data_IF_381845263362
#
_entry.id   IF_381845263362
#
_cell.length_a   1.000
_cell.length_b   1.000
_cell.length_c   1.000
_cell.angle_alpha   90.00
_cell.angle_beta   90.00
_cell.angle_gamma   90.00
#
_symmetry.space_group_name_H-M   'P 1'
#
loop_
_entity.id
_entity.type
_entity.pdbx_description
1 polymer ?
#
# COMPACT_ATOMS: atom_id res chain seq x y z
N UNK A 1 20.71 -34.77 -33.77
CA UNK A 1 19.90 -33.92 -35.34
C UNK A 1 20.81 -32.56 -35.57
N UNK A 2 21.30 -32.76 -36.41
CA UNK A 2 22.13 -31.95 -37.01
C UNK A 2 21.49 -31.05 -37.45
N UNK A 3 22.09 -28.93 -36.46
CA UNK A 3 21.50 -27.67 -37.13
C UNK A 3 22.59 -27.89 -38.26
N UNK A 4 22.19 -27.80 -39.74
CA UNK A 4 23.22 -27.03 -40.85
C UNK A 4 23.02 -25.96 -40.26
N UNK A 5 24.25 -25.22 -40.56
CA UNK A 5 24.68 -23.73 -41.25
C UNK A 5 24.38 -23.17 -42.22
N UNK A 6 23.18 -23.00 -43.23
CA UNK A 6 23.36 -21.84 -44.83
C UNK A 6 22.97 -20.56 -44.61
N UNK A 7 23.70 -19.72 -45.30
CA UNK A 7 23.58 -18.28 -44.72
C UNK A 7 22.54 -17.65 -46.41
N UNK A 8 22.13 -16.83 -44.99
CA UNK A 8 21.03 -15.96 -46.16
C UNK A 8 21.41 -14.67 -46.20
N UNK A 9 21.63 -14.56 -47.54
CA UNK A 9 21.81 -13.11 -48.67
C UNK A 9 22.02 -11.66 -48.42
N UNK A 10 23.40 -11.17 -47.92
CA UNK A 10 22.83 -9.65 -47.82
C UNK A 10 22.38 -9.16 -49.04
N UNK A 11 21.27 -8.40 -49.67
CA UNK A 11 20.54 -7.92 -50.59
C UNK A 11 20.67 -6.22 -49.59
N UNK A 12 21.62 -5.77 -50.40
CA UNK A 12 22.25 -4.03 -50.69
C UNK A 12 19.84 -3.77 -51.31
N UNK A 13 19.33 -2.87 -50.64
CA UNK A 13 18.19 -2.26 -50.70
C UNK A 13 19.34 -0.70 -51.22
N UNK A 14 19.00 -0.52 -52.64
CA UNK A 14 19.48 0.55 -53.36
C UNK A 14 18.48 1.50 -52.78
N UNK A 15 18.77 2.67 -52.25
CA UNK A 15 18.08 3.82 -51.96
C UNK A 15 17.95 4.68 -53.34
N UNK A 16 16.85 4.93 -53.57
CA UNK A 16 16.74 5.80 -55.06
C UNK A 16 16.46 7.23 -54.30
N UNK A 17 17.50 8.18 -54.81
CA UNK A 17 17.59 9.86 -54.69
C UNK A 17 15.60 10.32 -55.29
N UNK A 18 15.06 11.06 -54.40
CA UNK A 18 13.94 11.69 -54.93
C UNK A 18 14.51 13.23 -54.29
N UNK A 19 14.12 13.82 -55.55
CA UNK A 19 14.40 15.00 -55.54
C UNK A 19 13.79 16.40 -54.46
N UNK A 20 14.55 16.80 -53.80
CA UNK A 20 14.46 18.03 -52.71
C UNK A 20 13.19 19.08 -53.73
N UNK A 21 12.35 18.68 -52.85
CA UNK A 21 10.91 20.08 -53.84
C UNK A 21 10.55 20.60 -52.19
N UNK A 22 10.69 21.92 -52.01
CA UNK A 22 10.25 22.17 -50.59
C UNK A 22 9.08 22.23 -49.97
N UNK A 23 8.87 21.58 -49.34
CA UNK A 23 7.34 21.45 -48.28
C UNK A 23 7.38 22.61 -47.23
N UNK A 24 7.07 23.77 -46.87
CA UNK A 24 6.64 24.07 -45.59
C UNK A 24 6.41 23.92 -44.59
N UNK A 25 6.96 24.08 -43.35
CA UNK A 25 6.75 23.57 -41.98
C UNK A 25 5.10 22.95 -41.82
N UNK A 26 4.92 21.49 -41.32
CA UNK A 26 3.63 21.41 -41.76
C UNK A 26 3.34 22.13 -39.50
N UNK A 27 2.04 22.58 -40.10
CA UNK A 27 0.76 22.96 -38.85
C UNK A 27 0.96 22.21 -37.70
N UNK A 28 1.21 23.16 -36.64
CA UNK A 28 1.20 22.46 -35.22
C UNK A 28 0.22 21.77 -34.61
N UNK A 29 -0.43 21.28 -35.66
CA UNK A 29 -1.62 20.23 -34.76
C UNK A 29 -1.60 19.03 -35.19
N UNK A 30 -0.83 18.29 -35.11
CA UNK A 30 -0.47 16.49 -35.12
C UNK A 30 -1.42 16.27 -34.52
N UNK A 31 -2.46 15.50 -35.14
CA UNK A 31 -3.60 14.61 -34.87
C UNK A 31 -2.91 13.46 -33.80
N UNK A 32 -3.87 13.38 -33.07
CA UNK A 32 -3.45 11.41 -32.22
C UNK A 32 -3.32 10.55 -33.16
N UNK A 33 -3.97 10.58 -34.31
CA UNK A 33 -4.41 9.96 -35.07
C UNK A 33 -2.92 8.86 -36.03
N UNK A 34 -2.36 10.06 -36.20
CA UNK A 34 -0.82 10.35 -37.44
C UNK A 34 0.09 9.19 -36.30
N UNK A 35 0.54 9.24 -34.91
CA UNK A 35 1.29 8.67 -33.76
C UNK A 35 0.37 8.10 -33.67
N UNK A 36 -0.66 7.41 -33.64
CA UNK A 36 -0.80 5.82 -33.41
C UNK A 36 -0.76 5.03 -34.68
N UNK A 37 -1.00 5.26 -35.80
CA UNK A 37 -0.32 4.81 -37.23
C UNK A 37 1.06 4.76 -36.84
N UNK A 38 2.25 5.22 -37.14
CA UNK A 38 3.82 5.22 -37.01
C UNK A 38 3.92 4.44 -35.93
N UNK A 39 3.03 4.43 -34.71
CA UNK A 39 3.02 3.33 -33.06
C UNK A 39 2.98 1.99 -33.51
N UNK A 40 1.84 1.80 -34.46
CA UNK A 40 1.92 0.68 -35.00
C UNK A 40 2.65 0.15 -35.67
N UNK A 41 3.32 0.49 -36.75
CA UNK A 41 4.41 0.65 -37.85
C UNK A 41 5.35 0.46 -36.96
N UNK A 42 5.86 1.01 -35.90
CA UNK A 42 7.31 0.94 -35.24
C UNK A 42 7.16 -0.44 -33.96
N UNK A 43 5.94 -1.12 -33.27
CA UNK A 43 5.84 -1.68 -32.46
C UNK A 43 4.07 -2.55 -33.18
N UNK A 44 4.60 -3.09 -34.07
CA UNK A 44 3.14 -3.96 -34.51
C UNK A 44 2.64 -4.84 -33.83
N UNK A 45 3.61 -5.53 -32.95
CA UNK A 45 2.92 -6.87 -32.00
C UNK A 45 2.73 -5.80 -30.54
N UNK A 46 1.85 -5.19 -29.99
CA UNK A 46 1.15 -5.38 -28.70
C UNK A 46 1.82 -6.19 -27.84
N UNK A 47 2.62 -5.47 -26.65
CA UNK A 47 2.24 -6.67 -25.35
C UNK A 47 1.05 -7.06 -24.94
N UNK A 48 0.43 -8.21 -24.18
CA UNK A 48 -0.62 -8.88 -23.67
C UNK A 48 -1.17 -7.63 -22.50
N UNK A 49 -1.83 -7.50 -22.42
CA UNK A 49 -2.70 -6.59 -20.85
C UNK A 49 -1.86 -8.14 -20.17
N UNK A 50 -2.02 -7.69 -18.56
CA UNK A 50 -1.64 -8.68 -17.98
C UNK A 50 -3.46 -8.68 -17.44
N UNK A 51 -3.59 -9.39 -16.97
CA UNK A 51 -5.07 -10.07 -16.07
C UNK A 51 -4.60 -10.35 -14.58
N UNK A 52 -5.66 -10.14 -14.13
CA UNK A 52 -5.97 -10.32 -12.44
C UNK A 52 -6.06 -11.99 -12.47
N UNK A 53 -5.24 -12.17 -10.99
CA UNK A 53 -5.00 -13.92 -10.54
C UNK A 53 -6.63 -13.98 -10.36
N UNK A 54 -6.90 -15.25 -10.68
CA UNK A 54 -8.48 -15.62 -10.27
C UNK A 54 -8.88 -16.01 -8.81
N UNK A 55 -7.05 -16.17 -8.65
CA UNK A 55 -7.43 -16.80 -7.19
C UNK A 55 -7.09 -15.88 -5.99
N UNK A 56 -7.40 -15.87 -5.04
CA UNK A 56 -7.12 -15.38 -3.54
C UNK A 56 -7.43 -15.78 -2.22
N UNK A 57 -6.57 -15.57 -1.57
CA UNK A 57 -5.80 -15.98 -0.31
C UNK A 57 -6.71 -15.31 0.93
N UNK A 58 -7.02 -15.76 1.46
CA UNK A 58 -7.51 -15.68 3.00
C UNK A 58 -6.67 -16.20 4.00
N UNK A 59 -6.47 -15.83 5.07
CA UNK A 59 -6.06 -16.29 6.38
C UNK A 59 -6.63 -15.93 7.47
N UNK A 60 -7.21 -17.26 7.95
CA UNK A 60 -7.59 -17.22 9.14
C UNK A 60 -6.38 -17.56 10.22
N UNK A 61 -5.84 -16.25 10.99
CA UNK A 61 -4.62 -16.25 12.59
C UNK A 61 -5.68 -16.62 13.54
N UNK A 62 -5.13 -17.88 14.15
CA UNK A 62 -5.81 -18.18 15.57
C UNK A 62 -4.44 -18.34 16.31
N UNK A 63 -4.41 -17.71 17.76
CA UNK A 63 -3.39 -17.52 18.64
C UNK A 63 -3.24 -18.79 19.42
N UNK A 64 -2.00 -19.02 20.01
CA UNK A 64 -2.45 -20.12 21.65
C UNK A 64 -3.17 -19.74 22.17
N UNK A 65 -4.08 -21.11 22.90
CA UNK A 65 -4.88 -21.13 23.64
C UNK A 65 -4.24 -20.40 25.45
N UNK A 66 -4.72 -19.11 26.12
CA UNK A 66 -4.26 -19.13 27.24
C UNK A 66 -4.21 -20.15 28.08
N UNK A 67 -3.64 -20.85 29.03
CA UNK A 67 -3.60 -21.25 30.00
C UNK A 67 -4.55 -20.73 31.56
N UNK A 68 -5.46 -20.88 32.06
CA UNK A 68 -6.16 -20.21 33.14
C UNK A 68 -5.12 -19.86 34.41
N UNK A 69 -5.09 -18.50 34.70
CA UNK A 69 -4.35 -17.99 35.97
C UNK A 69 -4.38 -19.24 37.49
N UNK A 70 -3.28 -19.22 37.59
CA UNK A 70 -2.68 -19.87 39.01
C UNK A 70 -3.51 -19.41 40.01
N UNK A 71 -4.15 -19.90 40.84
CA UNK A 71 -4.51 -19.53 41.99
C UNK A 71 -3.49 -19.57 43.00
N UNK A 72 -2.87 -19.18 43.94
CA UNK A 72 -1.66 -19.46 44.91
C UNK A 72 -2.28 -19.46 46.41
N UNK A 73 -4.01 -18.99 46.83
CA UNK A 73 -4.37 -18.97 47.52
C UNK A 73 -5.31 -19.95 47.89
N UNK A 74 -5.77 -20.71 46.70
CA UNK A 74 -6.29 -21.63 46.86
C UNK A 74 -5.61 -23.05 46.69
N UNK A 75 -4.43 -23.34 46.37
CA UNK A 75 -3.30 -24.06 46.49
C UNK A 75 -2.78 -24.04 47.76
N UNK A 76 -2.49 -22.85 48.77
CA UNK A 76 -1.86 -22.85 49.97
C UNK A 76 -3.38 -23.24 50.62
N UNK A 77 -4.22 -23.28 50.52
CA UNK A 77 -5.18 -23.83 51.52
C UNK A 77 -5.45 -25.36 51.35
N UNK A 78 -4.61 -26.05 50.26
CA UNK A 78 -4.81 -27.75 49.63
C UNK A 78 -3.13 -27.59 50.94
N UNK A 79 -2.77 -26.83 51.43
CA UNK A 79 -1.62 -27.44 51.70
C UNK A 79 -0.39 -27.42 51.20
N UNK A 80 -0.39 -26.71 49.87
CA UNK A 80 0.40 -26.74 49.08
C UNK A 80 2.05 -25.19 49.75
N UNK A 81 3.04 -25.27 50.21
CA UNK A 81 3.66 -24.18 50.48
C UNK A 81 4.13 -24.10 48.65
N UNK A 82 4.35 -22.88 48.57
CA UNK A 82 5.05 -22.02 46.57
C UNK A 82 6.42 -22.83 46.66
N UNK A 83 7.00 -23.10 45.56
CA UNK A 83 7.38 -24.04 44.77
C UNK A 83 7.35 -24.87 43.44
N UNK A 84 8.00 -25.76 43.08
CA UNK A 84 7.98 -26.52 41.88
C UNK A 84 6.93 -27.18 41.42
N UNK A 85 6.31 -27.66 42.84
CA UNK A 85 4.54 -28.09 42.41
C UNK A 85 3.52 -27.08 41.66
N UNK A 86 3.84 -25.74 42.28
CA UNK A 86 3.21 -24.87 41.52
C UNK A 86 3.29 -24.92 40.28
N UNK A 87 4.38 -25.05 39.53
CA UNK A 87 4.74 -25.25 38.34
C UNK A 87 4.33 -26.60 37.45
N UNK A 88 4.44 -28.10 38.27
CA UNK A 88 3.78 -28.76 37.70
C UNK A 88 2.36 -28.83 37.92
N UNK A 89 1.38 -27.93 38.13
CA UNK A 89 -0.06 -28.11 38.31
C UNK A 89 -0.39 -26.83 37.22
N UNK A 90 0.59 -26.57 37.00
CA UNK A 90 0.56 -25.15 35.45
C UNK A 90 0.89 -25.84 34.69
N UNK A 91 1.51 -26.70 34.59
CA UNK A 91 1.88 -27.74 33.46
C UNK A 91 0.47 -28.70 33.53
N UNK A 92 -0.26 -29.14 33.88
CA UNK A 92 -1.34 -29.94 33.85
C UNK A 92 -0.87 -31.44 34.76
N UNK A 93 -0.08 -31.35 35.57
CA UNK A 93 0.66 -32.67 36.24
C UNK A 93 -0.47 -32.79 37.50
N UNK A 94 -0.79 -33.41 38.11
CA UNK A 94 -1.24 -33.38 39.68
C UNK A 94 0.27 -33.31 40.78
N UNK A 95 -0.37 -33.31 41.52
CA UNK A 95 0.98 -32.99 42.83
C UNK A 95 0.26 -33.65 44.11
N UNK A 96 1.19 -34.05 44.85
CA UNK A 96 0.88 -34.64 46.36
C UNK A 96 1.34 -33.63 47.13
N UNK A 97 0.43 -33.43 47.91
CA UNK A 97 0.75 -32.61 49.27
C UNK A 97 1.35 -33.20 50.25
N UNK A 98 1.89 -32.55 51.33
CA UNK A 98 2.47 -33.03 52.41
C UNK A 98 1.67 -34.22 53.30
N UNK A 99 0.18 -34.00 53.68
CA UNK A 99 -0.35 -34.57 54.37
C UNK A 99 -1.19 -35.91 53.11
N UNK A 100 -0.52 -36.02 52.55
CA UNK A 100 -0.64 -37.25 51.58
C UNK A 100 -2.22 -37.01 50.38
N UNK A 101 -2.92 -36.04 50.50
CA UNK A 101 -3.54 -35.20 49.74
C UNK A 101 -3.04 -34.71 47.93
N UNK A 102 -3.88 -35.71 47.42
CA UNK A 102 -3.81 -35.24 45.51
C UNK A 102 -4.22 -34.08 44.82
N UNK A 103 -3.20 -32.64 44.70
CA UNK A 103 -4.01 -32.19 44.20
C UNK A 103 -3.61 -31.75 42.53
N UNK A 104 -4.87 -31.80 42.05
CA UNK A 104 -4.91 -31.48 40.52
C UNK A 104 -5.10 -29.60 40.21
N UNK A 105 -4.73 -30.05 38.75
CA UNK A 105 -4.77 -28.81 38.42
C UNK A 105 -5.76 -27.89 38.52
N UNK A 106 -7.07 -28.65 38.13
CA UNK A 106 -8.10 -28.38 38.08
C UNK A 106 -8.72 -26.89 39.34
N UNK A 107 -8.05 -27.53 40.48
CA UNK A 107 -8.73 -27.05 41.73
C UNK A 107 -7.84 -25.23 42.27
N UNK A 108 -6.93 -25.19 41.45
CA UNK A 108 -6.08 -23.95 41.69
C UNK A 108 -5.70 -23.52 40.32
N UNK A 109 -6.19 -23.67 39.42
CA UNK A 109 -6.03 -23.11 37.93
C UNK A 109 -7.64 -22.34 37.81
N UNK A 110 -7.45 -21.19 37.36
CA UNK A 110 -8.97 -20.65 36.54
C UNK A 110 -9.10 -21.31 35.38
N UNK A 111 -10.44 -20.79 34.44
CA UNK A 111 -10.64 -21.69 33.34
C UNK A 111 -9.53 -20.76 32.41
N UNK A 112 -9.56 -21.55 31.43
CA UNK A 112 -8.52 -21.45 30.20
C UNK A 112 -9.20 -20.57 29.39
N UNK A 113 -8.72 -19.45 28.92
CA UNK A 113 -9.53 -18.72 27.16
C UNK A 113 -8.72 -18.87 26.17
N UNK A 114 -9.27 -19.17 25.18
CA UNK A 114 -9.06 -19.58 24.03
C UNK A 114 -8.15 -18.01 23.39
N UNK A 115 -7.22 -18.43 22.34
CA UNK A 115 -6.31 -17.13 21.58
C UNK A 115 -7.07 -16.59 21.01
N UNK A 116 -6.83 -15.13 20.62
CA UNK A 116 -7.31 -14.27 19.93
C UNK A 116 -7.55 -15.16 18.50
N UNK A 117 -8.68 -14.68 17.92
CA UNK A 117 -8.26 -14.99 16.34
C UNK A 117 -8.75 -13.61 15.65
N UNK A 118 -8.09 -13.83 14.47
CA UNK A 118 -8.32 -12.33 13.32
C UNK A 118 -7.86 -12.97 11.57
N UNK A 119 -8.63 -12.08 10.98
CA UNK A 119 -8.54 -13.00 9.52
C UNK A 119 -7.92 -11.57 9.12
N UNK A 120 -7.53 -11.59 7.79
CA UNK A 120 -7.12 -10.78 6.74
C UNK A 120 -7.43 -11.89 5.30
N UNK A 121 -8.17 -10.90 4.30
CA UNK A 121 -8.89 -11.58 3.03
C UNK A 121 -8.58 -10.26 2.00
N UNK A 122 -8.06 -10.60 0.96
CA UNK A 122 -8.20 -9.95 -0.72
C UNK A 122 -9.06 -10.11 -1.58
N UNK A 123 -10.31 -9.21 -1.71
CA UNK A 123 -11.58 -9.39 -2.43
C UNK A 123 -11.59 -8.20 -3.38
N UNK A 124 -10.57 -8.52 -4.42
CA UNK A 124 -9.64 -7.52 -5.52
C UNK A 124 -11.18 -7.03 -6.09
N UNK A 125 -12.03 -7.56 -6.30
CA UNK A 125 -13.74 -7.43 -7.19
C UNK A 125 -14.66 -8.09 -6.89
N UNK A 126 -15.82 -7.55 -7.41
CA UNK A 126 -16.98 -7.95 -6.93
C UNK A 126 -17.28 -9.57 -7.51
N UNK A 127 -16.37 -9.71 -8.65
CA UNK A 127 -16.54 -11.54 -8.85
C UNK A 127 -15.80 -12.70 -8.21
N UNK A 128 -15.32 -11.96 -6.75
CA UNK A 128 -14.49 -13.39 -5.99
C UNK A 128 -15.96 -12.99 -4.84
N UNK A 129 -17.37 -12.46 -4.61
CA UNK A 129 -17.93 -12.25 -3.37
C UNK A 129 -18.54 -13.47 -3.42
N UNK A 130 -19.04 -14.09 -4.51
CA UNK A 130 -19.75 -15.30 -4.04
C UNK A 130 -18.72 -16.22 -3.37
N UNK A 131 -17.59 -16.81 -3.80
CA UNK A 131 -16.62 -17.60 -3.54
C UNK A 131 -16.32 -17.47 -1.90
N UNK A 132 -16.38 -15.93 -1.66
CA UNK A 132 -15.97 -15.24 -0.28
C UNK A 132 -17.42 -16.05 0.61
N UNK A 133 -18.41 -15.67 0.25
CA UNK A 133 -19.55 -15.67 1.15
C UNK A 133 -20.08 -17.37 1.01
N UNK A 134 -19.67 -17.88 -0.10
CA UNK A 134 -19.87 -19.57 0.20
C UNK A 134 -18.76 -20.20 0.83
N UNK A 135 -17.84 -19.96 0.89
CA UNK A 135 -16.54 -20.40 1.94
C UNK A 135 -17.03 -20.83 3.41
N UNK A 136 -17.19 -22.27 3.21
CA UNK A 136 -17.40 -22.34 4.63
C UNK A 136 -16.38 -22.40 5.94
N UNK A 137 -15.01 -22.18 5.52
CA UNK A 137 -13.92 -21.91 6.69
C UNK A 137 -14.55 -20.87 7.77
N UNK A 138 -15.04 -20.08 6.94
CA UNK A 138 -15.51 -18.44 7.48
C UNK A 138 -16.85 -18.75 8.40
N UNK A 139 -17.40 -19.77 8.33
CA UNK A 139 -18.83 -20.27 8.90
C UNK A 139 -18.86 -20.43 10.52
N UNK A 140 -17.17 -21.23 10.58
CA UNK A 140 -17.31 -20.98 12.47
C UNK A 140 -17.12 -19.80 13.02
N UNK A 141 -16.53 -18.51 12.36
CA UNK A 141 -16.41 -17.73 12.91
C UNK A 141 -17.20 -16.51 12.84
N UNK A 142 -18.31 -16.43 12.19
CA UNK A 142 -19.16 -15.82 11.86
C UNK A 142 -20.71 -16.36 12.88
N UNK A 143 -19.96 -15.85 14.28
CA UNK A 143 -20.89 -16.09 15.46
C UNK A 143 -20.15 -14.72 16.28
N UNK A 144 -21.53 -15.04 17.16
CA UNK A 144 -21.40 -13.54 18.51
C UNK A 144 -20.44 -14.27 19.83
N UNK A 145 -20.11 -15.31 19.38
CA UNK A 145 -19.48 -16.19 20.94
C UNK A 145 -18.56 -15.70 20.88
N UNK A 146 -17.86 -15.13 21.95
CA UNK A 146 -16.47 -14.45 22.46
C UNK A 146 -15.20 -15.07 22.18
N UNK A 147 -15.40 -16.46 22.08
CA UNK A 147 -14.08 -17.31 22.35
C UNK A 147 -13.63 -17.90 20.92
N UNK A 148 -14.93 -17.48 19.67
CA UNK A 148 -14.70 -17.99 18.43
C UNK A 148 -14.90 -16.90 17.30
N UNK A 149 -15.55 -15.56 17.86
CA UNK A 149 -15.96 -14.65 17.43
C UNK A 149 -14.55 -13.60 16.77
N UNK A 150 -13.79 -13.27 15.57
CA UNK A 150 -12.47 -12.71 14.90
C UNK A 150 -12.86 -11.42 16.16
N UNK A 151 -11.66 -11.28 16.71
CA UNK A 151 -11.15 -9.45 17.02
C UNK A 151 -11.01 -8.60 15.64
N UNK A 152 -10.41 -8.97 15.29
CA UNK A 152 -10.80 -8.19 13.89
C UNK A 152 -10.29 -8.79 12.98
N UNK A 153 -10.77 -8.34 11.46
CA UNK A 153 -10.62 -8.77 10.25
C UNK A 153 -10.29 -7.66 9.68
N UNK A 154 -9.27 -7.78 8.70
CA UNK A 154 -8.65 -6.81 7.30
C UNK A 154 -9.08 -7.46 6.16
N UNK A 155 -9.40 -6.16 5.82
CA UNK A 155 -10.54 -6.35 4.47
C UNK A 155 -9.75 -5.93 3.44
N UNK A 156 -8.66 -6.44 2.49
CA UNK A 156 -7.68 -5.76 1.34
C UNK A 156 -9.25 -5.96 0.05
N UNK A 157 -9.66 -4.80 -0.15
CA UNK A 157 -10.72 -4.92 -0.82
C UNK A 157 -10.81 -4.08 -2.35
N UNK A 158 -11.22 -4.32 -3.51
CA UNK A 158 -11.49 -3.27 -4.36
C UNK A 158 -12.71 -2.44 -5.28
N UNK A 159 -12.53 -1.76 -5.61
CA UNK A 159 -13.45 -0.99 -5.97
C UNK A 159 -14.72 -2.14 -6.25
N UNK A 160 -15.75 -1.25 -5.51
CA UNK A 160 -17.72 -1.52 -5.74
C UNK A 160 -17.75 -2.66 -5.03
N UNK A 161 -16.93 -3.55 -4.23
CA UNK A 161 -16.75 -4.84 -2.93
C UNK A 161 -17.61 -4.64 -1.98
N UNK A 162 -17.37 -3.50 -1.61
CA UNK A 162 -17.95 -2.61 -0.14
C UNK A 162 -19.54 -2.31 -0.35
N UNK A 163 -19.78 -2.16 -2.15
CA UNK A 163 -21.15 -1.34 -2.11
C UNK A 163 -21.65 -2.56 -2.22
N UNK A 164 -22.03 -3.74 -2.78
CA UNK A 164 -22.13 -4.92 -2.82
C UNK A 164 -22.54 -5.48 -1.56
N UNK A 165 -24.27 -5.39 -1.92
CA UNK A 165 -24.95 -5.89 -0.89
C UNK A 165 -24.85 -7.45 -0.42
N UNK A 166 -24.45 -8.13 -0.85
CA UNK A 166 -24.37 -9.38 -0.53
C UNK A 166 -22.83 -9.54 0.82
N UNK A 167 -22.34 -8.88 -0.14
CA UNK A 167 -20.85 -9.03 1.15
C UNK A 167 -21.06 -7.53 1.67
N UNK A 168 -21.66 -6.79 2.43
CA UNK A 168 -22.22 -5.64 3.42
C UNK A 168 -23.07 -7.35 4.13
N UNK A 169 -23.83 -8.09 3.38
CA UNK A 169 -24.73 -9.27 4.42
C UNK A 169 -23.44 -10.01 5.06
N UNK A 170 -22.61 -10.39 4.44
CA UNK A 170 -21.21 -11.28 5.13
C UNK A 170 -21.01 -10.59 5.90
N UNK A 171 -20.45 -9.41 6.15
CA UNK A 171 -19.77 -8.98 6.68
C UNK A 171 -20.41 -9.04 8.08
N UNK A 172 -21.61 -8.57 8.08
CA UNK A 172 -22.46 -8.42 9.39
C UNK A 172 -22.98 -9.84 9.63
N UNK A 173 -22.72 -11.07 9.33
CA UNK A 173 -22.53 -12.05 9.88
C UNK A 173 -21.54 -12.57 11.46
N UNK A 174 -20.00 -11.49 11.31
CA UNK A 174 -19.40 -11.58 12.19
C UNK A 174 -20.00 -11.04 13.22
N UNK A 175 -19.39 -11.54 14.32
CA UNK A 175 -20.15 -10.79 15.89
C UNK A 175 -20.11 -9.18 15.71
N UNK A 176 -21.13 -8.42 16.48
CA UNK A 176 -20.65 -7.49 16.74
C UNK A 176 -19.67 -6.68 17.78
N UNK A 177 -18.65 -7.27 17.89
CA UNK A 177 -17.76 -7.03 18.75
C UNK A 177 -16.23 -7.07 17.46
N UNK A 178 -16.20 -7.60 16.51
CA UNK A 178 -15.62 -8.05 15.48
C UNK A 178 -15.38 -6.78 14.82
N UNK A 179 -13.37 -5.87 15.18
CA UNK A 179 -13.34 -4.80 14.00
C UNK A 179 -13.29 -4.70 12.64
N UNK A 180 -13.37 -4.05 11.93
CA UNK A 180 -13.36 -4.08 10.41
C UNK A 180 -12.64 -3.21 10.28
N UNK A 181 -11.12 -3.30 9.51
CA UNK A 181 -10.53 -2.79 9.42
C UNK A 181 -10.65 -2.66 7.76
N UNK A 182 -10.45 -1.60 6.50
CA UNK A 182 -10.88 -1.47 5.09
C UNK A 182 -9.79 -1.12 4.52
N UNK A 183 -9.26 -1.55 3.85
CA UNK A 183 -8.12 -1.28 3.16
C UNK A 183 -8.67 -0.78 1.37
N UNK A 184 -8.75 0.51 1.04
CA UNK A 184 -9.60 0.58 -0.41
C UNK A 184 -9.22 2.18 -0.75
N UNK A 185 -8.85 2.06 -1.87
CA UNK A 185 -8.32 2.96 -2.65
C UNK A 185 -9.30 4.73 -2.70
N UNK A 186 -10.65 4.22 -2.80
CA UNK A 186 -11.85 5.29 -2.76
C UNK A 186 -12.14 5.77 -1.57
N UNK A 187 -11.48 4.82 -0.09
CA UNK A 187 -11.97 4.48 1.26
C UNK A 187 -11.03 5.24 2.21
N UNK A 188 -9.94 4.73 1.91
CA UNK A 188 -8.53 5.70 2.67
C UNK A 188 -8.40 6.49 1.81
N UNK A 189 -8.05 7.60 2.78
CA UNK A 189 -7.58 8.89 1.84
C UNK A 189 -6.14 8.37 1.31
N UNK A 190 -5.45 9.35 0.27
CA UNK A 190 -4.68 9.57 -0.06
C UNK A 190 -3.44 9.86 0.44
N UNK A 191 -2.82 10.33 1.16
CA UNK A 191 -1.74 10.46 1.81
C UNK A 191 -0.46 10.55 1.26
N UNK A 192 0.43 11.53 1.47
CA UNK A 192 1.75 11.36 1.50
C UNK A 192 2.28 10.45 2.45
N UNK A 193 3.10 9.33 1.98
CA UNK A 193 3.52 8.64 2.80
C UNK A 193 4.63 8.44 3.23
N UNK A 194 5.81 8.79 1.83
CA UNK A 194 7.13 9.52 1.94
C UNK A 194 7.49 11.20 2.06
N UNK A 195 6.62 11.53 3.44
CA UNK A 195 7.12 12.89 3.88
C UNK A 195 7.91 13.50 3.91
N UNK A 196 9.36 12.85 3.68
CA UNK A 196 10.58 14.12 3.49
C UNK A 196 11.37 13.96 1.71
N UNK A 197 10.38 12.87 1.39
CA UNK A 197 10.84 13.33 -0.27
C UNK A 197 9.15 14.24 -0.58
N UNK A 198 8.14 14.73 0.03
CA UNK A 198 7.28 15.56 -0.71
C UNK A 198 7.73 17.00 -0.30
N UNK A 199 8.30 17.06 1.11
CA UNK A 199 9.07 18.14 1.79
C UNK A 199 10.43 18.26 1.33
N UNK A 200 11.02 17.81 0.24
CA UNK A 200 12.37 18.11 -0.40
C UNK A 200 11.91 18.31 -1.79
N UNK A 201 10.57 17.94 -2.35
CA UNK A 201 10.09 18.40 -3.72
C UNK A 201 9.32 20.23 -3.44
N UNK A 202 8.54 20.36 -2.19
CA UNK A 202 8.32 21.48 -1.82
C UNK A 202 9.10 22.25 -1.77
N UNK A 203 10.45 21.97 -1.25
CA UNK A 203 11.16 22.80 -1.10
C UNK A 203 11.66 23.66 -2.57
N UNK A 204 12.36 22.36 -3.14
CA UNK A 204 12.55 22.65 -4.73
C UNK A 204 11.57 23.37 -5.30
N UNK A 205 10.42 23.50 -5.33
CA UNK A 205 8.97 23.93 -5.72
C UNK A 205 9.39 25.44 -5.54
N UNK A 206 9.70 26.25 -4.31
CA UNK A 206 9.96 27.53 -3.71
C UNK A 206 10.92 27.96 -4.86
N UNK A 207 11.67 27.25 -5.80
CA UNK A 207 13.17 27.41 -6.69
C UNK A 207 12.53 27.32 -8.16
N UNK A 208 11.36 26.34 -8.52
CA UNK A 208 10.80 26.17 -9.98
C UNK A 208 9.48 25.52 -9.68
N UNK A 209 8.73 26.11 -9.70
CA UNK A 209 7.14 25.54 -9.47
C UNK A 209 6.97 24.51 -10.98
N UNK A 210 7.13 25.07 -11.98
CA UNK A 210 6.95 24.20 -13.12
C UNK A 210 7.88 23.02 -13.34
N UNK A 211 8.80 23.05 -12.74
CA UNK A 211 9.66 21.86 -13.48
C UNK A 211 9.91 20.64 -11.52
N UNK A 212 9.63 21.18 -10.66
CA UNK A 212 9.36 21.21 -8.94
C UNK A 212 7.66 21.24 -8.97
N UNK A 213 6.76 20.41 -9.08
CA UNK A 213 5.95 20.37 -8.75
C UNK A 213 5.83 19.73 -7.45
N UNK A 214 4.58 19.70 -6.30
CA UNK A 214 4.18 19.23 -5.33
C UNK A 214 3.39 17.76 -5.70
N UNK A 215 3.79 16.73 -4.91
CA UNK A 215 3.31 15.41 -5.19
C UNK A 215 1.57 15.79 -4.91
N UNK A 216 0.64 14.92 -5.68
CA UNK A 216 -0.91 14.79 -5.44
C UNK A 216 -0.54 14.24 -3.96
N UNK A 217 -1.78 14.25 -3.81
CA UNK A 217 -2.00 14.15 -2.36
C UNK A 217 -3.66 14.53 -1.86
N UNK A 218 -4.26 13.62 -0.75
CA UNK A 218 -6.03 13.60 -0.57
C UNK A 218 -5.34 12.95 0.84
N UNK A 219 -5.76 14.86 1.41
CA UNK A 219 -6.15 13.55 3.28
C UNK A 219 -7.53 13.77 3.72
N UNK A 220 -8.03 13.61 2.70
CA UNK A 220 -9.75 13.40 2.70
C UNK A 220 -9.97 12.21 1.78
N UNK A 221 -10.56 11.10 2.16
CA UNK A 221 -11.19 9.81 1.40
C UNK A 221 -11.94 10.48 0.35
N UNK A 222 -11.90 9.94 -0.68
CA UNK A 222 -12.97 10.09 -1.82
C UNK A 222 -14.69 9.22 -1.41
N UNK A 223 -14.69 8.68 -0.95
CA UNK A 223 -16.12 8.08 -0.15
C UNK A 223 -15.45 7.64 1.33
N UNK A 224 -16.89 8.48 1.97
CA UNK A 224 -16.84 7.93 3.18
C UNK A 224 -18.02 6.71 3.81
N UNK A 225 -17.15 5.70 4.99
CA UNK A 225 -17.96 4.65 5.25
C UNK A 225 -19.30 5.10 5.93
N UNK A 226 -19.59 6.02 5.57
CA UNK A 226 -20.50 6.77 6.74
C UNK A 226 -21.97 6.34 5.67
N UNK A 227 -21.52 6.22 4.22
CA UNK A 227 -22.59 6.21 2.91
C UNK A 227 -22.72 4.94 2.65
N UNK A 228 -22.64 4.33 3.40
CA UNK A 228 -23.25 2.11 3.16
C UNK A 228 -23.74 2.75 4.03
N UNK A 229 -25.16 1.67 4.01
CA UNK A 229 -26.32 1.69 4.34
C UNK A 229 -26.09 0.11 5.35
N UNK A 230 -25.16 -0.80 5.30
CA UNK A 230 -25.46 -2.08 5.85
C UNK A 230 -23.79 -2.59 6.06
N UNK A 231 -23.19 -1.97 6.83
CA UNK A 231 -21.95 -1.88 7.35
C UNK A 231 -21.54 -2.63 8.54
N UNK A 232 -20.85 -3.30 9.22
CA UNK A 232 -20.64 -3.26 10.49
C UNK A 232 -20.62 -2.37 11.64
N UNK A 233 -20.87 -2.15 12.31
CA UNK A 233 -20.98 -0.57 13.57
C UNK A 233 -19.10 -0.63 13.65
N UNK A 234 -18.17 -1.34 14.16
CA UNK A 234 -17.08 -1.11 14.24
C UNK A 234 -16.51 -1.15 12.61
N UNK A 235 -16.75 -0.65 11.52
CA UNK A 235 -16.00 -0.50 10.41
C UNK A 235 -14.88 0.85 10.54
N UNK A 236 -13.83 0.94 10.48
CA UNK A 236 -13.02 1.74 10.07
C UNK A 236 -12.00 1.52 8.84
N UNK A 237 -11.06 2.60 8.65
CA UNK A 237 -10.62 2.46 7.27
C UNK A 237 -9.73 2.55 7.62
N UNK A 238 -8.10 1.39 7.01
CA UNK A 238 -6.99 1.58 7.29
C UNK A 238 -6.19 2.61 7.20
N UNK A 239 -5.34 3.14 8.00
CA UNK A 239 -4.49 3.99 7.63
C UNK A 239 -3.13 3.54 8.59
N UNK A 240 -1.84 4.07 7.96
CA UNK A 240 -0.57 3.85 7.80
C UNK A 240 -0.32 4.13 9.55
N UNK A 241 0.67 2.83 10.17
CA UNK A 241 0.61 3.39 11.60
C UNK A 241 -0.18 2.86 12.50
N UNK A 242 -1.41 2.70 12.05
CA UNK A 242 -2.64 1.72 12.58
C UNK A 242 -1.96 0.76 13.54
N UNK A 243 -2.43 0.55 14.94
CA UNK A 243 -1.81 -0.47 15.17
C UNK A 243 -3.48 -1.44 15.96
N UNK A 244 -3.45 -2.69 16.25
CA UNK A 244 -4.53 -3.35 16.64
C UNK A 244 -3.88 -4.05 17.70
N UNK A 245 -4.18 -3.54 19.07
CA UNK A 245 -3.63 -4.37 20.50
C UNK A 245 -4.43 -5.53 20.29
N UNK A 246 -3.65 -6.30 20.89
CA UNK A 246 -3.94 -8.26 21.27
C UNK A 246 -4.05 -8.37 22.35
N UNK A 247 -3.24 -7.92 23.26
CA UNK A 247 -3.19 -8.15 25.13
C UNK A 247 -2.62 -6.80 25.93
N UNK A 248 -2.59 -6.73 26.52
CA UNK A 248 -3.57 -6.80 27.61
C UNK A 248 -4.89 -6.36 27.31
N UNK A 249 -5.40 -5.58 25.98
CA UNK A 249 -6.77 -5.19 26.22
C UNK A 249 -6.70 -5.26 24.62
N UNK A 250 -7.85 -5.69 23.91
CA UNK A 250 -8.22 -5.61 22.53
C UNK A 250 -8.52 -4.14 22.43
N UNK A 251 -7.71 -3.23 21.38
CA UNK A 251 -8.17 -1.85 21.23
C UNK A 251 -7.39 -1.49 20.01
N UNK A 252 -7.95 -0.96 19.02
CA UNK A 252 -7.31 -0.10 17.81
C UNK A 252 -6.66 0.94 18.43
N UNK A 253 -5.11 1.03 17.96
CA UNK A 253 -4.54 2.11 18.70
C UNK A 253 -3.89 3.22 17.43
N UNK A 254 -3.82 4.31 17.76
CA UNK A 254 -3.99 5.79 16.95
C UNK A 254 -2.67 6.19 17.23
N UNK A 255 -2.33 5.96 18.47
CA UNK A 255 -1.58 7.16 18.93
C UNK A 255 -0.04 7.43 18.25
N UNK A 256 0.23 6.20 16.85
CA UNK A 256 1.56 6.03 16.41
C UNK A 256 1.55 6.75 15.02
N UNK A 257 0.13 6.97 14.82
CA UNK A 257 -0.01 8.10 13.49
C UNK A 257 0.66 9.55 13.43
N UNK A 258 1.40 9.22 11.67
CA UNK A 258 2.94 10.41 11.57
C UNK A 258 1.95 11.87 11.34
N UNK A 259 2.56 12.79 11.40
CA UNK A 259 1.78 13.90 10.47
C UNK A 259 1.40 13.88 9.62
N UNK A 260 0.42 14.05 9.04
CA UNK A 260 -0.19 14.41 7.91
C UNK A 260 0.37 15.62 7.33
N UNK A 261 0.66 15.51 6.12
CA UNK A 261 1.26 16.58 5.42
C UNK A 261 0.39 17.42 4.37
N UNK A 262 0.68 18.53 4.93
CA UNK A 262 0.18 19.63 3.79
C UNK A 262 0.53 20.46 3.55
N UNK A 263 0.47 21.06 1.99
CA UNK A 263 1.50 22.52 1.82
C UNK A 263 1.56 23.64 2.01
N UNK A 264 0.16 23.94 2.35
CA UNK A 264 0.54 25.50 3.17
C UNK A 264 0.92 24.69 4.76
N UNK A 265 0.78 24.36 5.25
CA UNK A 265 1.32 24.62 6.60
C UNK A 265 2.69 24.26 6.59
N UNK A 266 3.35 23.53 5.53
CA UNK A 266 4.54 22.97 5.47
C UNK A 266 5.47 24.20 4.72
N UNK A 267 4.95 25.24 3.76
CA UNK A 267 5.33 26.44 3.29
C UNK A 267 5.18 27.71 4.47
N UNK A 268 4.23 27.42 5.21
CA UNK A 268 4.16 28.82 6.52
C UNK A 268 5.38 28.40 7.20
N UNK A 269 5.46 27.29 8.23
CA UNK A 269 6.91 26.98 8.38
C UNK A 269 8.58 27.14 7.65
N UNK A 270 8.17 26.87 6.38
CA UNK A 270 9.36 27.26 5.76
C UNK A 270 9.57 28.94 5.99
N UNK A 271 8.64 29.53 6.06
CA UNK A 271 8.58 30.88 5.87
C UNK A 271 9.50 31.52 6.98
N UNK A 272 8.73 30.70 8.30
CA UNK A 272 8.93 31.37 9.08
C UNK A 272 10.68 31.09 9.81
N UNK A 273 10.73 29.78 9.12
CA UNK A 273 12.53 29.38 9.83
C UNK A 273 13.88 28.89 8.57
N UNK A 274 13.80 29.46 7.33
CA UNK A 274 14.29 29.31 6.57
C UNK A 274 14.59 30.84 5.52
N UNK A 275 14.55 32.10 5.86
CA UNK A 275 14.94 32.90 5.02
C UNK A 275 16.00 32.76 3.89
N UNK A 276 17.00 32.86 4.80
CA UNK A 276 18.45 32.38 3.72
C UNK A 276 18.20 31.60 2.59
N UNK A 277 17.19 30.31 2.92
CA UNK A 277 16.76 29.48 1.81
C UNK A 277 15.77 30.25 0.58
N UNK A 278 14.96 31.20 1.22
CA UNK A 278 13.91 31.57 0.03
C UNK A 278 14.76 32.98 -0.81
N UNK A 279 15.72 33.50 -0.22
CA UNK A 279 16.83 34.53 -0.50
C UNK A 279 17.43 34.20 -1.73
N UNK A 280 17.78 32.99 -1.80
CA UNK A 280 18.73 31.82 -2.27
C UNK A 280 18.19 31.51 -3.64
N UNK A 281 16.48 31.02 -3.29
CA UNK A 281 15.64 30.58 -4.30
C UNK A 281 15.28 31.41 -5.21
N UNK A 282 15.12 33.20 -4.91
CA UNK A 282 14.79 33.82 -5.80
C UNK A 282 15.73 34.26 -5.93
N UNK A 283 17.01 34.63 -5.77
CA UNK A 283 17.98 34.86 -6.93
C UNK A 283 18.23 34.05 -8.07
N UNK A 284 18.08 32.39 -7.34
CA UNK A 284 18.29 31.49 -8.47
C UNK A 284 17.30 31.40 -10.10
N UNK A 285 15.73 31.91 -9.30
CA UNK A 285 14.70 32.36 -10.14
C UNK A 285 15.26 33.51 -11.11
N UNK A 286 15.67 34.62 -10.59
CA UNK A 286 16.52 35.81 -11.27
C UNK A 286 17.39 35.10 -12.40
N UNK A 287 18.13 34.49 -11.78
CA UNK A 287 18.81 33.75 -12.96
C UNK A 287 18.68 33.23 -14.07
N UNK A 288 18.10 31.91 -13.45
CA UNK A 288 17.13 31.35 -14.67
C UNK A 288 16.41 32.04 -15.40
N UNK A 289 15.84 32.82 -15.32
CA UNK A 289 14.76 34.05 -16.31
C UNK A 289 15.98 34.36 -16.91
N UNK A 290 17.26 35.06 -16.54
CA UNK A 290 18.02 36.10 -17.32
C UNK A 290 18.69 34.69 -18.25
N UNK A 291 19.26 33.76 -18.23
CA UNK A 291 19.68 33.04 -19.04
C UNK A 291 19.22 31.91 -20.19
N UNK A 292 17.43 31.85 -19.88
CA UNK A 292 16.67 31.32 -20.61
C UNK A 292 16.46 32.55 -21.92
N UNK A 293 16.61 33.92 -21.80
CA UNK A 293 17.10 34.33 -23.03
C UNK A 293 17.41 34.72 -23.84
N UNK A 294 19.24 33.61 -23.30
CA UNK A 294 19.85 33.59 -24.70
C UNK A 294 19.49 32.13 -25.46
N UNK A 295 19.11 31.79 -25.10
CA UNK A 295 19.32 29.64 -25.65
C UNK A 295 18.05 29.63 -27.34
N UNK A 296 17.97 30.83 -27.75
CA UNK A 296 17.48 30.56 -28.89
C UNK A 296 17.94 29.36 -30.19
N UNK A 297 17.20 28.52 -30.42
CA UNK A 297 17.52 27.91 -31.63
C UNK A 297 18.36 26.44 -31.13
N UNK A 298 18.10 25.93 -30.01
CA UNK A 298 18.71 24.58 -29.95
C UNK A 298 17.85 23.06 -30.28
N UNK A 299 18.36 22.45 -31.11
CA UNK A 299 17.50 21.22 -31.64
C UNK A 299 17.24 20.25 -30.27
N UNK A 300 15.91 20.10 -29.72
CA UNK A 300 15.58 19.23 -29.40
C UNK A 300 15.11 19.90 -27.71
N UNK A 301 15.12 21.24 -27.77
CA UNK A 301 14.82 21.83 -26.26
C UNK A 301 13.49 21.96 -25.87
N UNK A 302 12.51 21.14 -26.79
CA UNK A 302 10.89 20.54 -26.40
C UNK A 302 11.15 19.25 -25.81
N UNK A 303 12.34 18.56 -25.90
CA UNK A 303 12.20 17.25 -25.21
C UNK A 303 12.39 17.32 -23.34
N UNK A 304 11.13 16.44 -23.18
CA UNK A 304 11.59 16.83 -21.62
C UNK A 304 11.94 15.71 -21.06
N UNK A 305 13.18 15.74 -19.72
CA UNK A 305 13.59 15.11 -18.78
C UNK A 305 12.80 14.63 -17.48
N UNK A 306 12.43 14.01 -16.81
CA UNK A 306 11.54 13.73 -15.96
C UNK A 306 12.32 12.56 -14.94
N UNK A 307 13.08 13.43 -14.35
CA UNK A 307 14.18 11.75 -13.28
C UNK A 307 13.23 11.36 -12.21
N UNK A 308 12.27 10.46 -12.29
CA UNK A 308 10.99 9.40 -11.71
C UNK A 308 11.92 8.86 -10.11
N UNK A 309 13.52 8.79 -10.56
CA UNK A 309 14.02 8.32 -9.19
C UNK A 309 15.91 8.51 -9.62
N UNK A 310 16.23 8.74 -8.72
CA UNK A 310 17.60 9.52 -8.76
C UNK A 310 18.47 8.98 -8.11
N UNK A 311 17.99 7.56 -6.88
CA UNK A 311 18.47 6.93 -5.71
C UNK A 311 19.65 5.37 -6.74
N UNK A 312 20.56 5.08 -5.99
CA UNK A 312 21.04 3.69 -6.19
C UNK A 312 21.10 2.88 -5.29
N UNK A 313 21.21 2.11 -6.03
CA UNK A 313 20.98 0.51 -5.06
C UNK A 313 19.86 0.31 -4.42
N UNK A 314 19.43 0.78 -3.65
CA UNK A 314 18.16 0.48 -2.69
C UNK A 314 17.46 2.04 -2.56
N UNK A 315 16.18 1.62 -2.55
CA UNK A 315 15.04 3.40 -1.72
C UNK A 315 15.47 4.09 -0.87
N UNK A 316 16.07 4.95 -0.37
CA UNK A 316 16.06 5.96 0.73
C UNK A 316 14.90 6.91 0.79
N UNK A 317 15.42 7.29 2.32
CA UNK A 317 14.18 8.36 2.98
C UNK A 317 13.51 9.40 1.77
N UNK A 318 14.70 9.77 0.95
CA UNK A 318 14.94 11.37 -0.09
C UNK A 318 14.55 10.59 -1.29
N UNK A 319 14.94 9.86 -1.71
CA UNK A 319 15.20 9.44 -3.13
C UNK A 319 14.86 7.88 -3.58
N UNK A 320 14.18 7.71 -4.38
CA UNK A 320 13.35 6.25 -4.64
C UNK A 320 14.64 6.02 -6.24
N UNK A 321 14.68 4.35 -5.92
CA UNK A 321 15.56 3.77 -7.36
C UNK A 321 15.33 4.59 -8.94
N UNK A 322 16.35 4.03 -9.42
CA UNK A 322 16.65 5.06 -10.65
C UNK A 322 15.38 4.59 -11.77
N UNK A 323 14.52 6.05 -12.15
CA UNK A 323 13.81 5.62 -13.09
C UNK A 323 13.99 7.45 -13.99
N UNK A 324 13.54 7.39 -15.81
CA UNK A 324 14.43 8.37 -16.05
C UNK A 324 13.00 8.13 -17.17
N UNK A 325 11.98 9.20 -17.39
CA UNK A 325 10.79 9.24 -18.26
C UNK A 325 11.04 10.55 -19.15
N UNK A 326 11.80 9.79 -20.67
CA UNK A 326 12.40 10.93 -21.83
C UNK A 326 10.64 11.24 -22.76
N UNK A 327 10.03 12.96 -22.54
CA UNK A 327 9.32 12.57 -23.37
C UNK A 327 9.30 13.37 -24.46
N UNK A 328 9.61 12.96 -25.83
CA UNK A 328 9.60 13.83 -26.82
C UNK A 328 8.22 14.01 -27.93
N UNK A 329 8.07 15.62 -27.99
CA UNK A 329 7.20 15.50 -28.20
C UNK A 329 7.09 15.30 -29.65
N UNK A 330 5.43 14.76 -29.86
CA UNK A 330 4.94 14.33 -31.11
C UNK A 330 6.14 12.97 -31.45
N UNK A 331 6.51 12.51 -30.68
CA UNK A 331 7.06 11.07 -30.93
C UNK A 331 6.93 10.18 -29.98
N UNK A 332 6.81 10.58 -28.74
CA UNK A 332 6.28 9.52 -27.58
C UNK A 332 6.66 9.80 -26.14
N UNK A 333 7.36 8.85 -25.81
CA UNK A 333 7.87 8.28 -24.48
C UNK A 333 9.40 7.00 -24.42
N UNK A 334 10.23 7.79 -23.75
CA UNK A 334 11.16 6.84 -23.68
C UNK A 334 11.31 6.31 -22.39
N UNK A 335 11.16 5.47 -21.58
CA UNK A 335 11.61 5.03 -20.39
C UNK A 335 12.99 4.47 -20.00
N UNK A 336 13.42 5.26 -19.40
CA UNK A 336 15.30 4.38 -18.75
C UNK A 336 15.01 4.07 -17.74
N UNK A 337 15.55 2.61 -17.50
CA UNK A 337 15.27 2.03 -15.91
C UNK A 337 13.87 2.12 -15.37
N UNK A 338 13.62 0.99 -14.50
CA UNK A 338 12.45 1.27 -13.86
C UNK A 338 12.40 0.49 -12.85
N UNK A 339 13.18 1.24 -11.36
CA UNK A 339 12.84 0.41 -10.28
C UNK A 339 11.40 0.27 -9.57
N UNK A 340 11.61 -0.20 -8.62
CA UNK A 340 10.80 -0.14 -7.68
C UNK A 340 9.80 1.32 -7.82
N UNK A 341 8.58 1.03 -7.35
CA UNK A 341 7.77 2.28 -6.95
C UNK A 341 7.53 3.46 -8.29
N UNK A 342 8.71 3.24 -9.37
CA UNK A 342 8.32 4.00 -10.18
C UNK A 342 6.79 4.60 -11.03
N UNK A 343 5.79 3.46 -10.69
CA UNK A 343 4.46 3.55 -11.13
C UNK A 343 3.15 4.09 -9.68
#
# INVERSE_FOLDING_TARGET
MNISDEPQDNQMMQTSKKSNSGKSSPNRGDNKASLRERRKEVFPKRLPKSQHSFTSVAYICKGPDYKGKFDPLAAKALGLEPGPQYADLVRGNSVTAPDGTVIHPHQVMGPSRPGMTFIILDVPSTSYISSVCESPEFVTYQTSNKDTQPRVIIHMVGNGVLEDKRYQEWMNKFGPETEHIIANEKYCPQRIIFYSSALSQLKLSKIDENHFRIPYYSNEPIKQLKSLDNIPKKASFAVPMMIYQTEPSFKLDMSQLGPVFDHNIESDKLLESSDDYLNIAEEVKQEVARSHSEAKNIPGKDVIITTLGTGSTFPSKYRNVSATLIKIPNNGFILLDVGEGTL
#
